data_IF_054997636369
#
_entry.id   IF_054997636369
#
_cell.length_a   1.000
_cell.length_b   1.000
_cell.length_c   1.000
_cell.angle_alpha   90.00
_cell.angle_beta   90.00
_cell.angle_gamma   90.00
#
_symmetry.space_group_name_H-M   'P 1'
#
loop_
_entity.id
_entity.type
_entity.pdbx_description
1 polymer ?
#
# COMPACT_ATOMS: atom_id res chain seq x y z
N UNK A 1 47.16 26.24 45.27
CA UNK A 1 46.08 24.45 44.99
C UNK A 1 44.59 25.14 44.26
N UNK A 2 43.67 25.46 43.43
CA UNK A 2 43.06 25.60 43.17
C UNK A 2 42.61 25.77 41.46
N UNK A 3 42.64 24.43 41.08
CA UNK A 3 42.72 24.10 39.37
C UNK A 3 41.73 24.14 38.80
N UNK A 4 40.92 25.54 38.11
CA UNK A 4 39.40 24.77 37.20
C UNK A 4 39.84 24.15 36.05
N UNK A 5 39.31 23.45 36.04
CA UNK A 5 38.99 23.04 34.81
C UNK A 5 38.21 23.07 33.90
N UNK A 6 38.11 24.06 32.61
CA UNK A 6 37.59 24.70 31.77
C UNK A 6 36.64 23.14 30.69
N UNK A 7 35.61 23.31 30.72
CA UNK A 7 34.76 22.26 30.17
C UNK A 7 34.39 22.79 28.68
N UNK A 8 35.00 22.22 27.56
CA UNK A 8 34.42 22.75 26.24
C UNK A 8 32.73 22.91 26.06
N UNK A 9 32.60 24.09 25.64
CA UNK A 9 31.15 23.94 25.29
C UNK A 9 31.20 23.19 24.18
N UNK A 10 29.88 22.29 23.56
CA UNK A 10 29.68 21.45 22.54
C UNK A 10 28.90 22.66 21.82
N UNK A 11 29.65 23.23 21.13
CA UNK A 11 28.74 24.12 19.94
C UNK A 11 27.63 23.32 18.97
N UNK A 12 26.57 23.35 19.27
CA UNK A 12 25.46 22.14 18.67
C UNK A 12 25.43 22.35 16.93
N UNK A 13 25.49 21.24 16.53
CA UNK A 13 25.11 21.03 14.76
C UNK A 13 24.28 21.71 14.38
N UNK A 14 25.04 23.29 13.73
CA UNK A 14 23.90 23.54 13.26
C UNK A 14 22.97 22.41 11.68
N UNK A 15 21.97 22.58 12.06
CA UNK A 15 20.61 21.74 11.17
C UNK A 15 20.80 22.43 9.94
N UNK A 16 21.20 22.13 9.28
CA UNK A 16 21.07 22.93 7.59
C UNK A 16 19.84 23.30 7.96
N UNK A 17 19.00 23.92 7.01
CA UNK A 17 17.91 24.52 6.83
C UNK A 17 17.11 23.13 5.78
N UNK A 18 16.92 21.95 5.56
CA UNK A 18 16.60 21.25 4.60
C UNK A 18 15.42 22.26 4.18
N UNK A 19 15.52 22.56 3.00
CA UNK A 19 14.53 23.93 1.87
C UNK A 19 13.06 23.31 2.41
N UNK A 20 12.74 24.44 3.27
CA UNK A 20 11.40 24.16 3.48
C UNK A 20 10.53 24.84 1.93
N UNK A 21 9.94 24.33 0.99
CA UNK A 21 9.23 24.54 -0.36
C UNK A 21 8.21 24.99 0.04
N UNK A 22 8.28 26.06 0.61
CA UNK A 22 6.81 26.80 0.77
C UNK A 22 6.01 27.61 -0.29
N UNK A 23 6.77 28.22 -1.33
CA UNK A 23 6.32 28.40 -2.51
C UNK A 23 5.55 27.37 -3.22
N UNK A 24 4.60 27.80 -3.73
CA UNK A 24 4.21 27.02 -5.36
C UNK A 24 5.23 26.80 -5.86
N UNK A 25 5.71 26.07 -6.28
CA UNK A 25 6.64 25.75 -7.02
C UNK A 25 5.93 26.54 -8.25
N UNK A 26 6.91 27.40 -9.37
CA UNK A 26 6.27 27.27 -10.56
C UNK A 26 5.79 26.04 -11.39
N UNK A 27 5.05 25.73 -11.40
CA UNK A 27 4.75 24.82 -12.00
C UNK A 27 5.34 24.33 -12.99
N UNK A 28 5.13 25.52 -14.12
CA UNK A 28 6.53 25.29 -15.48
C UNK A 28 8.19 24.92 -14.94
N UNK A 29 8.50 25.39 -13.95
CA UNK A 29 9.71 24.89 -13.38
C UNK A 29 9.91 23.42 -13.54
N UNK A 30 8.70 22.52 -12.60
CA UNK A 30 8.63 21.36 -12.24
C UNK A 30 8.31 20.80 -13.95
N UNK A 31 7.08 21.38 -14.56
CA UNK A 31 7.27 20.69 -15.83
C UNK A 31 8.66 20.56 -17.07
N UNK A 32 9.25 21.75 -16.64
CA UNK A 32 10.37 22.01 -17.42
C UNK A 32 11.81 20.90 -17.10
N UNK A 33 11.47 21.07 -15.68
CA UNK A 33 12.52 20.04 -14.82
C UNK A 33 12.61 18.47 -15.36
N UNK A 34 10.96 18.01 -15.31
CA UNK A 34 10.26 16.46 -15.95
C UNK A 34 10.93 16.30 -17.20
N UNK A 35 10.39 17.61 -18.11
CA UNK A 35 10.56 17.10 -19.69
C UNK A 35 12.29 16.93 -19.65
N UNK A 36 12.81 17.62 -19.38
CA UNK A 36 14.12 17.40 -19.46
C UNK A 36 14.98 16.48 -18.52
N UNK A 37 14.40 15.76 -17.73
CA UNK A 37 14.82 14.31 -17.06
C UNK A 37 14.43 13.17 -18.13
N UNK A 38 12.91 13.72 -19.05
CA UNK A 38 12.76 12.38 -19.82
C UNK A 38 13.34 12.84 -21.17
N UNK A 39 13.99 13.98 -21.46
CA UNK A 39 14.96 13.89 -22.40
C UNK A 39 15.91 13.32 -22.22
N UNK A 40 16.82 13.68 -20.83
CA UNK A 40 17.99 13.00 -20.97
C UNK A 40 17.91 11.79 -20.86
N UNK A 41 17.11 11.42 -19.72
CA UNK A 41 16.53 9.34 -20.31
C UNK A 41 15.94 9.10 -21.55
N UNK A 42 15.34 9.33 -22.53
CA UNK A 42 15.18 9.12 -23.60
C UNK A 42 16.17 9.09 -24.75
N UNK A 43 16.89 10.16 -24.39
CA UNK A 43 18.61 10.45 -25.58
C UNK A 43 19.34 9.08 -25.12
N UNK A 44 19.86 8.25 -24.16
CA UNK A 44 20.10 6.79 -23.55
C UNK A 44 19.46 6.12 -24.97
N UNK A 45 20.19 5.76 -26.10
CA UNK A 45 19.40 5.00 -27.08
C UNK A 45 18.91 3.71 -26.66
N UNK A 46 18.01 3.26 -27.13
CA UNK A 46 17.18 2.28 -27.18
C UNK A 46 18.06 1.40 -28.26
N UNK A 47 18.87 0.83 -28.35
CA UNK A 47 19.43 0.47 -29.14
C UNK A 47 18.80 -0.91 -29.35
N UNK A 48 18.68 -1.91 -30.76
CA UNK A 48 17.95 -2.79 -30.61
C UNK A 48 18.68 -4.07 -29.38
N UNK A 49 20.12 -3.57 -29.41
CA UNK A 49 20.87 -4.24 -28.71
C UNK A 49 21.32 -3.54 -26.90
N UNK A 50 20.23 -3.51 -26.31
CA UNK A 50 20.20 -2.41 -25.31
C UNK A 50 21.49 -3.33 -24.49
N UNK A 51 22.25 -2.34 -24.40
CA UNK A 51 23.87 -2.44 -22.77
C UNK A 51 23.69 -3.07 -21.90
N UNK A 52 24.25 -3.77 -21.44
CA UNK A 52 24.23 -4.22 -20.24
C UNK A 52 24.57 -3.18 -19.32
N UNK A 53 23.37 -2.91 -18.26
CA UNK A 53 23.46 -1.69 -17.35
C UNK A 53 24.30 -2.21 -15.58
N UNK A 54 24.75 -2.03 -14.96
CA UNK A 54 25.16 -2.27 -13.67
C UNK A 54 23.78 -1.70 -12.93
N UNK A 55 23.36 -0.37 -13.02
CA UNK A 55 22.32 0.33 -12.38
C UNK A 55 21.11 0.61 -13.32
N UNK A 56 20.20 0.32 -13.01
CA UNK A 56 18.66 1.36 -14.15
C UNK A 56 17.54 1.47 -13.33
N UNK A 57 17.03 2.91 -13.43
CA UNK A 57 16.11 3.31 -12.67
C UNK A 57 15.09 3.43 -13.80
N UNK A 58 13.67 3.30 -13.46
CA UNK A 58 12.51 3.41 -14.32
C UNK A 58 11.55 4.63 -13.11
N UNK A 59 10.89 5.56 -13.49
CA UNK A 59 10.31 6.09 -12.70
C UNK A 59 9.42 6.32 -14.18
N UNK A 60 7.84 6.38 -13.27
CA UNK A 60 6.98 6.22 -13.83
C UNK A 60 5.35 6.90 -12.69
N UNK A 61 5.19 8.26 -13.71
CA UNK A 61 4.34 9.59 -13.29
C UNK A 61 3.38 9.60 -13.89
N UNK A 62 2.35 9.00 -14.16
CA UNK A 62 1.00 9.71 -14.93
C UNK A 62 0.25 10.98 -14.04
N UNK A 63 -0.16 11.89 -14.49
CA UNK A 63 -0.76 12.94 -14.63
C UNK A 63 -2.01 13.35 -14.55
N UNK A 64 -3.21 12.46 -15.53
CA UNK A 64 -4.61 12.25 -15.74
C UNK A 64 -4.97 13.88 -15.90
N UNK A 65 -5.11 14.67 -17.01
CA UNK A 65 -5.76 15.61 -16.90
C UNK A 65 -6.35 16.02 -18.50
N UNK A 66 -6.40 14.66 -19.14
CA UNK A 66 -7.80 15.04 -20.29
C UNK A 66 -8.77 15.27 -20.15
N UNK A 67 -9.37 16.20 -21.34
CA UNK A 67 -10.74 16.20 -20.76
C UNK A 67 -11.60 15.13 -21.04
N UNK A 68 -12.59 14.97 -19.57
CA UNK A 68 -13.70 13.65 -20.08
C UNK A 68 -13.20 12.44 -19.53
N UNK A 69 -12.17 12.87 -18.54
CA UNK A 69 -11.49 11.82 -17.46
C UNK A 69 -12.13 11.43 -16.37
N UNK A 70 -12.62 9.52 -16.15
CA UNK A 70 -12.88 9.83 -14.37
C UNK A 70 -12.03 9.50 -13.49
N UNK A 71 -11.03 9.96 -13.17
CA UNK A 71 -9.79 10.33 -12.27
C UNK A 71 -9.42 11.43 -11.98
N UNK A 72 -9.73 11.93 -10.60
CA UNK A 72 -8.88 13.22 -10.13
C UNK A 72 -7.51 12.86 -10.44
N UNK A 73 -7.07 14.12 -11.34
CA UNK A 73 -5.77 14.73 -11.10
C UNK A 73 -5.41 14.79 -9.95
N UNK A 74 -3.22 14.26 -10.51
CA UNK A 74 -2.81 13.80 -9.08
C UNK A 74 -1.07 14.94 -9.38
N UNK A 75 -1.56 16.13 -8.43
CA UNK A 75 -0.84 17.25 -8.73
C UNK A 75 0.72 17.13 -8.06
N UNK A 76 0.83 15.94 -6.83
CA UNK A 76 1.74 15.28 -6.42
C UNK A 76 2.74 14.33 -7.10
N UNK A 77 2.77 13.98 -8.27
CA UNK A 77 3.04 12.91 -8.81
C UNK A 77 4.23 13.53 -9.61
N UNK A 78 3.86 14.67 -9.91
CA UNK A 78 5.48 15.33 -10.51
C UNK A 78 6.16 15.46 -9.65
N UNK A 79 6.11 16.21 -8.69
CA UNK A 79 7.04 16.19 -7.48
C UNK A 79 7.61 15.48 -7.00
N UNK A 80 6.80 14.26 -6.54
CA UNK A 80 7.82 12.48 -6.38
C UNK A 80 8.51 12.35 -7.14
N UNK A 81 8.02 12.55 -8.73
CA UNK A 81 9.27 12.49 -9.56
C UNK A 81 10.43 13.01 -9.21
N UNK A 82 10.77 14.59 -9.05
CA UNK A 82 11.48 15.35 -8.80
C UNK A 82 12.25 14.88 -7.47
N UNK A 83 11.75 14.79 -6.44
CA UNK A 83 12.25 14.02 -5.42
C UNK A 83 12.97 12.53 -5.53
N UNK A 84 12.81 11.82 -6.74
CA UNK A 84 13.38 10.60 -6.57
C UNK A 84 14.61 10.66 -7.95
N UNK A 85 14.04 11.65 -8.95
CA UNK A 85 15.54 12.09 -9.43
C UNK A 85 16.56 12.57 -8.76
N UNK A 86 16.26 13.63 -8.15
CA UNK A 86 17.73 14.69 -7.29
C UNK A 86 18.00 13.18 -6.37
N UNK A 87 17.14 12.75 -5.45
CA UNK A 87 17.55 11.45 -4.65
C UNK A 87 18.81 10.81 -5.63
N UNK A 88 18.21 9.61 -6.87
CA UNK A 88 19.19 8.98 -7.35
C UNK A 88 20.56 9.78 -8.03
N UNK A 89 20.20 11.05 -8.10
CA UNK A 89 21.23 11.79 -9.04
C UNK A 89 21.50 12.52 -8.22
N UNK A 90 21.90 12.56 -7.01
CA UNK A 90 22.65 12.83 -5.85
C UNK A 90 23.29 11.97 -4.63
N UNK A 91 22.86 10.70 -5.22
CA UNK A 91 23.20 9.63 -4.88
C UNK A 91 24.85 9.11 -5.39
N UNK A 92 25.45 7.99 -4.59
CA UNK A 92 26.27 6.99 -5.32
C UNK A 92 26.45 6.80 -6.76
N UNK A 93 25.02 6.96 -7.34
CA UNK A 93 24.16 6.02 -8.71
C UNK A 93 25.37 6.89 -9.42
N UNK A 94 25.10 8.39 -9.50
CA UNK A 94 25.88 8.90 -10.73
C UNK A 94 27.33 9.10 -10.64
N UNK A 95 27.88 8.68 -9.35
CA UNK A 95 29.28 8.23 -9.63
C UNK A 95 29.85 7.65 -10.23
N UNK A 96 29.37 6.79 -10.36
CA UNK A 96 30.01 5.67 -11.61
C UNK A 96 29.69 5.85 -12.97
N UNK A 97 31.17 5.54 -13.47
CA UNK A 97 31.06 5.94 -15.04
C UNK A 97 29.80 5.68 -15.87
N UNK A 98 29.54 7.23 -16.63
CA UNK A 98 28.29 7.24 -17.11
C UNK A 98 27.47 6.04 -18.13
N UNK A 99 27.88 5.31 -18.57
CA UNK A 99 28.09 4.11 -18.60
C UNK A 99 27.38 3.04 -17.93
N UNK A 100 26.98 2.99 -16.85
CA UNK A 100 26.56 2.41 -15.65
C UNK A 100 24.82 2.69 -14.89
N UNK A 101 24.42 3.65 -15.74
CA UNK A 101 23.27 4.22 -15.08
C UNK A 101 22.63 4.35 -15.93
N UNK A 102 20.78 4.57 -16.27
CA UNK A 102 20.12 5.01 -16.46
C UNK A 102 18.67 5.44 -16.21
N UNK A 103 18.15 6.61 -16.53
CA UNK A 103 17.37 6.88 -15.54
C UNK A 103 15.94 7.33 -16.83
N UNK A 104 14.75 6.56 -16.65
CA UNK A 104 13.73 6.80 -17.63
C UNK A 104 12.87 7.67 -17.03
N UNK A 105 12.09 8.69 -17.40
CA UNK A 105 11.09 9.08 -16.46
C UNK A 105 9.67 9.12 -17.76
N UNK A 106 8.49 8.15 -17.45
CA UNK A 106 7.13 8.23 -18.00
C UNK A 106 6.17 9.20 -17.96
N UNK A 107 6.07 10.05 -18.56
CA UNK A 107 4.83 11.26 -18.25
C UNK A 107 3.75 10.80 -19.44
N UNK A 108 2.42 10.36 -19.51
CA UNK A 108 1.81 9.86 -20.66
C UNK A 108 1.06 11.02 -21.39
N UNK A 109 1.25 12.22 -20.77
CA UNK A 109 0.11 13.17 -21.97
C UNK A 109 1.11 13.66 -22.80
N UNK A 110 2.50 13.30 -23.25
CA UNK A 110 3.27 14.19 -24.37
C UNK A 110 3.89 12.59 -24.93
N UNK A 111 3.17 11.45 -25.27
CA UNK A 111 3.61 10.35 -26.07
C UNK A 111 2.46 10.47 -27.35
N UNK A 112 2.67 10.49 -28.54
CA UNK A 112 1.28 10.00 -29.16
C UNK A 112 0.88 8.78 -29.19
N UNK A 113 -0.68 8.44 -29.06
CA UNK A 113 -0.94 7.25 -29.13
C UNK A 113 -0.84 5.84 -29.49
N UNK A 114 0.18 6.06 -31.15
CA UNK A 114 1.03 5.44 -31.65
C UNK A 114 2.34 4.76 -31.52
N UNK A 115 2.95 5.02 -30.06
CA UNK A 115 4.39 4.64 -29.86
C UNK A 115 3.44 3.56 -29.08
N UNK A 116 4.51 2.40 -29.37
CA UNK A 116 4.32 0.85 -28.82
C UNK A 116 4.97 1.24 -27.21
N UNK A 117 5.07 2.23 -26.71
CA UNK A 117 6.39 2.45 -25.49
C UNK A 117 6.30 1.96 -24.39
N UNK A 118 5.10 1.97 -23.42
CA UNK A 118 4.18 1.54 -22.74
C UNK A 118 4.93 0.05 -22.32
N UNK A 119 4.87 -1.29 -22.86
CA UNK A 119 5.71 -2.55 -22.36
C UNK A 119 7.07 -2.48 -22.57
N UNK A 120 7.59 -1.44 -23.19
CA UNK A 120 8.80 -1.38 -23.69
C UNK A 120 9.78 -0.74 -22.94
N UNK A 121 9.18 -0.07 -21.31
CA UNK A 121 9.76 0.63 -20.69
C UNK A 121 10.18 -0.59 -19.61
N UNK A 122 9.21 -1.58 -19.11
CA UNK A 122 9.78 -2.67 -18.22
C UNK A 122 10.73 -3.90 -18.34
N UNK A 123 10.62 -3.90 -19.78
CA UNK A 123 11.24 -5.04 -20.53
C UNK A 123 12.49 -4.09 -20.56
N UNK A 124 13.02 -2.92 -20.64
CA UNK A 124 13.66 -2.06 -20.88
C UNK A 124 14.98 -2.02 -19.58
N UNK A 125 13.81 -1.92 -18.11
CA UNK A 125 14.32 -1.71 -16.52
C UNK A 125 14.75 -3.51 -16.72
N UNK A 126 14.13 -4.62 -17.08
CA UNK A 126 14.83 -5.76 -16.68
C UNK A 126 15.59 -6.21 -17.87
N UNK A 127 15.67 -5.90 -18.97
CA UNK A 127 16.99 -6.37 -20.15
C UNK A 127 18.28 -6.18 -19.57
N UNK A 128 19.04 -7.34 -19.82
CA UNK A 128 20.88 -7.52 -19.98
C UNK A 128 21.03 -7.96 -18.12
N UNK A 129 20.12 -7.80 -17.37
CA UNK A 129 20.50 -7.54 -16.01
C UNK A 129 21.07 -8.69 -15.26
N UNK A 130 21.96 -9.13 -14.78
CA UNK A 130 23.02 -10.01 -14.03
C UNK A 130 23.02 -10.28 -12.71
N UNK A 131 24.04 -11.19 -12.19
CA UNK A 131 24.22 -11.33 -10.78
C UNK A 131 24.95 -10.13 -10.05
N UNK A 132 24.25 -9.28 -9.42
CA UNK A 132 25.22 -7.71 -8.67
C UNK A 132 24.62 -6.60 -9.00
N UNK A 133 23.77 -6.72 -10.45
CA UNK A 133 23.50 -5.59 -10.99
C UNK A 133 22.28 -4.93 -9.88
N UNK A 134 21.98 -3.84 -10.19
CA UNK A 134 20.66 -2.51 -9.30
C UNK A 134 20.04 -2.41 -9.88
N UNK A 135 18.71 -2.46 -9.61
CA UNK A 135 17.49 -1.94 -10.35
C UNK A 135 16.72 -0.98 -9.46
N UNK A 136 16.41 0.05 -9.77
CA UNK A 136 15.32 0.83 -9.40
C UNK A 136 13.89 1.18 -9.93
N UNK A 137 12.34 0.86 -9.15
CA UNK A 137 11.56 1.67 -9.72
C UNK A 137 10.69 2.11 -9.07
N UNK A 138 10.42 3.32 -9.17
CA UNK A 138 9.19 4.41 -8.48
C UNK A 138 8.12 4.40 -9.48
N UNK A 139 7.21 4.21 -8.87
CA UNK A 139 5.83 4.76 -9.49
C UNK A 139 4.99 5.60 -8.72
N UNK A 140 4.50 6.47 -9.06
CA UNK A 140 3.51 7.68 -8.21
C UNK A 140 2.22 8.08 -9.35
N UNK A 141 1.02 7.59 -8.95
CA UNK A 141 -0.26 7.49 -9.65
C UNK A 141 -1.17 6.56 -8.98
N UNK A 142 -2.50 6.49 -10.13
CA UNK A 142 -3.46 5.88 -9.27
C UNK A 142 -3.71 4.64 -9.22
N UNK A 143 -3.83 3.44 -8.57
CA UNK A 143 -4.18 2.65 -8.30
C UNK A 143 -5.50 2.43 -8.75
N UNK A 144 -5.70 0.51 -9.43
CA UNK A 144 -7.41 0.53 -9.35
C UNK A 144 -7.11 -0.74 -8.24
N UNK A 145 -8.16 -1.46 -8.50
CA UNK A 145 -8.87 -2.94 -8.18
C UNK A 145 -10.04 -3.30 -8.87
N UNK A 146 -9.72 -4.71 -9.16
CA UNK A 146 -10.92 -5.33 -9.74
C UNK A 146 -11.36 -6.66 -9.71
N UNK A 147 -12.83 -6.73 -8.34
CA UNK A 147 -13.20 -7.45 -8.08
C UNK A 147 -13.04 -9.17 -9.29
N UNK A 148 -12.95 -10.16 -8.90
CA UNK A 148 -12.38 -11.03 -9.54
C UNK A 148 -12.68 -12.40 -8.43
N UNK A 149 -12.86 -13.55 -8.88
CA UNK A 149 -12.85 -15.23 -7.91
C UNK A 149 -11.88 -14.77 -7.42
N UNK A 150 -11.91 -16.04 -6.51
CA UNK A 150 -10.81 -16.92 -5.36
C UNK A 150 -10.02 -17.55 -6.10
N UNK A 151 -9.87 -17.84 -7.27
CA UNK A 151 -8.76 -18.00 -8.16
C UNK A 151 -7.84 -17.72 -8.76
N UNK A 152 -8.21 -16.39 -9.32
CA UNK A 152 -7.26 -15.31 -9.70
C UNK A 152 -7.07 -14.30 -8.55
N UNK A 153 -7.72 -13.89 -8.30
CA UNK A 153 -7.38 -13.08 -6.85
C UNK A 153 -6.84 -12.77 -5.74
N UNK A 154 -6.66 -11.80 -5.20
CA UNK A 154 -6.06 -11.48 -3.87
C UNK A 154 -7.15 -11.26 -2.82
N UNK A 155 -6.96 -12.04 -1.34
CA UNK A 155 -8.27 -11.91 -0.15
C UNK A 155 -7.90 -10.45 0.21
N UNK A 156 -9.11 -9.60 0.33
CA UNK A 156 -9.64 -8.85 0.64
C UNK A 156 -10.93 -8.33 1.47
N UNK A 157 -11.39 -7.59 1.68
CA UNK A 157 -12.17 -6.96 2.71
C UNK A 157 -13.23 -6.02 1.91
N UNK A 158 -14.64 -6.02 1.64
CA UNK A 158 -15.14 -4.90 1.33
C UNK A 158 -15.35 -4.10 2.18
N UNK A 159 -14.78 -2.84 2.04
CA UNK A 159 -15.08 -1.98 3.55
C UNK A 159 -16.38 -1.38 2.82
N UNK A 160 -17.41 -1.28 2.93
CA UNK A 160 -18.86 -0.66 2.82
C UNK A 160 -18.78 0.59 3.53
N UNK A 161 -19.17 1.67 2.35
CA UNK A 161 -18.78 3.17 2.66
C UNK A 161 -20.08 3.48 3.26
N UNK A 162 -21.25 2.79 3.40
CA UNK A 162 -22.75 2.98 3.84
C UNK A 162 -22.65 2.37 5.39
N UNK A 163 -23.84 3.46 5.77
CA UNK A 163 -25.09 3.10 7.35
C UNK A 163 -24.66 1.91 7.87
N UNK A 164 -24.49 0.80 7.11
CA UNK A 164 -24.82 -0.75 7.49
C UNK A 164 -24.56 -0.84 9.15
N UNK A 165 -25.40 -1.17 9.89
CA UNK A 165 -25.10 -2.06 11.28
C UNK A 165 -24.16 -2.28 11.35
N UNK A 166 -22.79 -1.13 12.46
CA UNK A 166 -21.93 -1.72 12.97
C UNK A 166 -21.71 -3.23 13.41
N UNK A 167 -21.01 -4.16 13.10
CA UNK A 167 -21.54 -5.50 14.05
C UNK A 167 -21.14 -5.58 15.15
N UNK A 168 -22.48 -5.72 16.54
CA UNK A 168 -21.45 -5.51 17.76
C UNK A 168 -20.16 -6.63 17.73
N UNK A 169 -19.20 -5.90 18.49
CA UNK A 169 -18.08 -7.00 18.30
C UNK A 169 -16.58 -6.46 16.86
N UNK A 170 -17.59 -5.98 15.79
CA UNK A 170 -16.51 -5.73 14.93
C UNK A 170 -15.91 -4.63 14.69
N UNK A 171 -15.92 -3.85 15.99
CA UNK A 171 -15.35 -2.22 16.33
C UNK A 171 -14.51 -2.09 15.07
N UNK A 172 -14.90 -1.76 13.82
CA UNK A 172 -13.51 -1.23 12.71
C UNK A 172 -13.14 0.44 13.47
N UNK A 173 -12.32 0.39 14.23
CA UNK A 173 -11.75 1.08 15.17
C UNK A 173 -10.79 2.05 14.14
N UNK A 174 -10.02 1.55 12.84
CA UNK A 174 -9.16 2.30 12.05
C UNK A 174 -10.01 3.04 11.32
N UNK A 175 -11.44 3.19 10.80
CA UNK A 175 -12.34 4.06 9.98
C UNK A 175 -12.48 5.10 11.22
N UNK A 176 -12.90 4.94 12.24
CA UNK A 176 -13.01 6.26 13.19
C UNK A 176 -12.00 7.04 13.17
N UNK A 177 -12.01 8.41 12.54
CA UNK A 177 -11.06 9.52 12.23
C UNK A 177 -10.28 10.02 13.92
N UNK A 178 -11.39 9.77 14.77
CA UNK A 178 -11.37 9.83 16.26
C UNK A 178 -10.12 8.49 16.90
N UNK A 179 -9.97 7.39 16.32
CA UNK A 179 -9.66 6.19 17.03
C UNK A 179 -8.52 5.61 16.58
N UNK A 180 -7.73 6.28 15.39
CA UNK A 180 -6.67 5.73 14.31
C UNK A 180 -5.74 5.16 15.61
N UNK A 181 -5.92 4.18 16.77
CA UNK A 181 -4.68 3.55 17.61
C UNK A 181 -3.22 3.51 16.67
N UNK A 182 -2.33 4.02 16.57
CA UNK A 182 -1.06 3.70 15.77
C UNK A 182 -0.74 2.45 16.42
N UNK A 183 -1.32 0.67 15.95
CA UNK A 183 -1.12 -0.23 16.60
C UNK A 183 -0.69 -1.45 15.21
N UNK A 184 0.05 -2.39 14.91
CA UNK A 184 0.64 -3.61 14.49
C UNK A 184 -1.13 -4.02 14.20
N UNK A 185 -2.54 -4.58 13.91
CA UNK A 185 -3.21 -5.04 13.98
C UNK A 185 -3.18 -6.65 13.15
N UNK A 186 -2.55 -7.27 14.34
CA UNK A 186 -2.43 -8.88 13.87
C UNK A 186 -3.04 -9.96 13.67
N UNK A 187 -4.25 -9.55 13.39
CA UNK A 187 -5.65 -10.17 13.68
C UNK A 187 -6.64 -9.42 13.50
N UNK A 188 -7.83 -9.95 12.42
CA UNK A 188 -9.28 -9.44 12.61
C UNK A 188 -10.29 -10.29 12.10
N UNK A 189 -11.80 -10.31 12.54
CA UNK A 189 -12.38 -11.43 12.22
C UNK A 189 -13.37 -10.14 11.68
N UNK A 190 -13.90 -10.78 10.36
CA UNK A 190 -14.63 -10.08 9.28
C UNK A 190 -16.48 -11.24 9.57
N UNK A 191 -16.83 -10.46 8.48
CA UNK A 191 -18.04 -11.49 8.10
C UNK A 191 -17.63 -12.09 6.54
N UNK A 192 -17.84 -13.32 6.78
CA UNK A 192 -17.55 -14.01 5.47
C UNK A 192 -18.37 -13.19 3.78
N UNK A 193 -19.52 -12.48 4.29
CA UNK A 193 -20.17 -11.72 3.18
C UNK A 193 -19.28 -10.34 2.79
N UNK A 194 -18.00 -10.14 4.12
CA UNK A 194 -17.21 -8.89 3.55
C UNK A 194 -16.17 -9.61 2.34
N UNK A 195 -16.00 -10.69 2.92
CA UNK A 195 -14.15 -11.31 2.31
C UNK A 195 -14.65 -11.38 0.52
N UNK A 196 -13.63 -10.71 -0.29
CA UNK A 196 -13.70 -10.36 -1.51
C UNK A 196 -12.74 -10.98 -2.08
N UNK A 197 -12.30 -11.16 -3.40
CA UNK A 197 -10.81 -11.36 -4.29
C UNK A 197 -11.02 -10.25 -5.17
N UNK A 198 -9.53 -9.68 -5.30
CA UNK A 198 -9.47 -8.32 -6.43
C UNK A 198 -8.03 -8.86 -6.94
N UNK A 199 -7.77 -8.43 -8.32
CA UNK A 199 -6.57 -8.09 -8.84
C UNK A 199 -6.43 -6.26 -8.74
N UNK A 200 -5.17 -6.00 -8.60
CA UNK A 200 -4.49 -4.36 -8.62
C UNK A 200 -3.87 -4.35 -9.49
N UNK A 201 -3.86 -3.11 -10.22
CA UNK A 201 -3.09 -2.89 -11.24
C UNK A 201 -2.91 -1.29 -10.84
N UNK A 202 -1.34 -0.62 -11.34
CA UNK A 202 -1.48 0.90 -11.55
C UNK A 202 -2.06 1.15 -13.08
N UNK A 203 -2.50 2.15 -12.86
CA UNK A 203 -2.87 2.99 -13.99
C UNK A 203 -1.30 3.66 -14.74
N UNK A 204 -1.17 3.53 -15.77
CA UNK A 204 -0.05 4.37 -16.42
C UNK A 204 -0.99 5.04 -17.73
N UNK A 205 -1.92 5.15 -18.75
CA UNK A 205 -2.82 6.15 -19.08
C UNK A 205 -4.71 5.71 -18.73
N UNK A 206 -5.41 7.08 -19.24
CA UNK A 206 -6.32 6.53 -19.08
C UNK A 206 -7.10 6.30 -20.85
N UNK A 207 -7.96 4.57 -20.87
CA UNK A 207 -8.46 4.58 -21.99
C UNK A 207 -9.66 5.52 -22.52
N UNK A 208 -9.39 6.45 -23.74
CA UNK A 208 -10.36 6.85 -24.46
C UNK A 208 -11.27 6.16 -24.46
N UNK A 209 -12.68 6.26 -22.83
CA UNK A 209 -13.92 5.69 -22.96
C UNK A 209 -14.78 6.15 -24.32
N UNK A 210 -14.51 6.00 -25.51
CA UNK A 210 -15.68 6.59 -26.36
C UNK A 210 -16.06 5.46 -27.42
N UNK A 211 -15.48 4.19 -27.47
CA UNK A 211 -15.38 3.00 -28.70
C UNK A 211 -16.61 2.43 -28.37
N UNK A 212 -18.30 2.91 -28.99
CA UNK A 212 -19.05 1.87 -27.80
C UNK A 212 -19.16 0.31 -28.27
N UNK A 213 -18.87 -0.08 -26.97
CA UNK A 213 -18.97 -1.67 -27.09
C UNK A 213 -20.04 -2.24 -27.53
N UNK A 214 -19.15 -2.73 -28.77
CA UNK A 214 -20.09 -3.66 -29.97
C UNK A 214 -19.62 -5.20 -29.56
N UNK A 215 -19.12 -5.39 -28.90
CA UNK A 215 -18.95 -6.91 -28.41
C UNK A 215 -18.38 -7.22 -27.19
N UNK A 216 -19.74 -7.84 -26.68
CA UNK A 216 -19.90 -8.28 -25.21
C UNK A 216 -19.00 -9.32 -24.57
N UNK A 217 -17.93 -10.08 -25.38
CA UNK A 217 -17.28 -11.05 -25.30
C UNK A 217 -15.79 -10.70 -25.16
N UNK A 218 -15.16 -9.92 -24.83
CA UNK A 218 -13.93 -9.48 -24.81
C UNK A 218 -13.82 -8.59 -23.56
N UNK A 219 -13.07 -8.96 -22.62
CA UNK A 219 -12.88 -7.30 -21.46
C UNK A 219 -12.49 -6.32 -22.15
N UNK A 220 -12.95 -5.27 -21.71
CA UNK A 220 -12.10 -4.33 -22.60
C UNK A 220 -11.07 -3.63 -22.22
N UNK A 221 -10.32 -3.74 -23.30
CA UNK A 221 -8.79 -3.30 -23.39
C UNK A 221 -8.33 -3.03 -21.74
N UNK A 222 -7.44 -3.67 -21.91
CA UNK A 222 -6.65 -3.46 -20.38
C UNK A 222 -5.38 -2.15 -20.88
N UNK A 223 -5.97 -1.49 -21.90
CA UNK A 223 -5.28 0.18 -22.26
C UNK A 223 -4.89 0.56 -21.01
N UNK A 224 -3.74 0.89 -20.94
CA UNK A 224 -3.26 2.05 -19.79
C UNK A 224 -3.36 1.07 -18.50
N UNK A 225 -3.53 0.09 -18.32
CA UNK A 225 -3.31 -0.78 -16.87
C UNK A 225 -2.49 -1.95 -16.96
N UNK A 226 -1.56 -1.64 -15.90
CA UNK A 226 -0.50 -2.79 -15.76
C UNK A 226 -0.78 -3.45 -14.28
N UNK A 227 -1.14 -4.63 -14.76
CA UNK A 227 -1.80 -5.19 -13.29
C UNK A 227 -0.66 -5.85 -12.55
N UNK A 228 -0.77 -6.22 -11.40
CA UNK A 228 -0.27 -7.05 -10.76
C UNK A 228 0.84 -8.15 -10.71
N UNK A 229 0.10 -9.37 -11.49
CA UNK A 229 0.12 -10.26 -12.45
C UNK A 229 1.16 -10.15 -13.66
N UNK A 230 0.94 -9.27 -14.50
CA UNK A 230 1.72 -8.84 -15.71
C UNK A 230 3.35 -8.08 -14.90
N UNK A 231 3.40 -7.15 -13.95
CA UNK A 231 4.57 -6.17 -12.97
C UNK A 231 5.48 -7.35 -12.66
N UNK A 232 4.52 -8.76 -11.79
CA UNK A 232 5.49 -9.85 -11.22
C UNK A 232 6.16 -10.07 -12.54
N UNK A 233 5.34 -10.54 -13.55
CA UNK A 233 5.93 -11.65 -14.57
C UNK A 233 6.99 -10.38 -15.62
N UNK A 234 7.12 -9.26 -15.09
CA UNK A 234 8.18 -8.26 -15.80
C UNK A 234 9.59 -8.65 -14.61
N UNK A 235 9.49 -8.33 -13.32
CA UNK A 235 10.08 -8.21 -12.84
C UNK A 235 10.87 -9.27 -12.39
N UNK A 236 9.83 -11.06 -12.80
CA UNK A 236 10.57 -12.12 -12.62
C UNK A 236 11.83 -12.55 -13.74
N UNK A 237 11.63 -11.39 -14.21
CA UNK A 237 13.17 -11.75 -15.53
C UNK A 237 14.31 -11.28 -14.99
N UNK A 238 14.35 -10.80 -13.66
CA UNK A 238 15.28 -10.12 -13.18
C UNK A 238 15.77 -11.59 -12.45
N UNK A 239 17.40 -11.78 -12.90
CA UNK A 239 18.14 -13.09 -12.41
C UNK A 239 18.28 -13.07 -10.79
N UNK A 240 18.74 -14.30 -10.36
CA UNK A 240 18.98 -14.73 -8.88
C UNK A 240 20.17 -14.09 -8.57
N UNK A 241 20.06 -12.61 -7.53
CA UNK A 241 21.26 -12.27 -6.83
C UNK A 241 21.17 -10.78 -7.49
N UNK A 242 20.45 -10.52 -8.74
CA UNK A 242 20.45 -8.78 -9.12
C UNK A 242 19.72 -8.43 -7.71
N UNK A 243 19.86 -7.20 -7.55
CA UNK A 243 18.86 -6.14 -6.07
C UNK A 243 17.52 -5.58 -7.05
N UNK A 244 16.48 -5.15 -7.03
CA UNK A 244 15.53 -4.21 -6.95
C UNK A 244 15.15 -3.11 -5.76
N UNK A 245 15.13 -2.50 -5.80
CA UNK A 245 14.34 -1.43 -4.76
C UNK A 245 13.23 -1.04 -5.51
N UNK A 246 11.90 -1.27 -5.13
CA UNK A 246 10.54 -0.57 -5.62
C UNK A 246 9.73 0.34 -4.33
N UNK A 247 9.54 1.55 -4.96
CA UNK A 247 9.20 2.67 -4.13
C UNK A 247 7.39 2.95 -4.74
N UNK A 248 6.21 2.11 -4.26
CA UNK A 248 5.17 2.80 -4.74
C UNK A 248 4.23 3.61 -3.84
N UNK A 249 4.26 4.51 -4.56
CA UNK A 249 3.35 5.41 -4.20
C UNK A 249 2.35 5.64 -4.82
N UNK A 250 0.71 6.25 -4.52
CA UNK A 250 -0.33 6.46 -5.12
C UNK A 250 -1.18 6.82 -4.19
N UNK A 251 -1.86 7.99 -4.95
CA UNK A 251 -3.24 8.81 -4.20
C UNK A 251 -4.19 7.41 -5.17
N UNK A 252 -5.10 6.71 -3.90
CA UNK A 252 -5.78 6.55 -4.44
C UNK A 252 -5.65 4.43 -4.95
N UNK A 253 -4.54 4.48 -4.57
CA UNK A 253 -3.96 2.81 -5.04
C UNK A 253 -3.83 2.49 -3.36
N UNK A 254 -5.48 2.11 -3.18
CA UNK A 254 -5.51 1.20 -1.44
C UNK A 254 -4.79 0.33 -2.11
N UNK A 255 -4.25 -0.53 -1.18
CA UNK A 255 -2.98 -1.77 -1.33
C UNK A 255 -1.92 -1.45 -2.83
N UNK A 256 -1.25 -0.39 -2.78
CA UNK A 256 0.07 -0.61 -3.30
C UNK A 256 1.11 -1.64 -3.01
N UNK A 257 1.06 -1.91 -1.55
CA UNK A 257 1.57 -3.06 -0.71
C UNK A 257 1.40 -4.28 -1.54
N UNK A 258 0.92 -4.66 -2.21
CA UNK A 258 0.49 -5.97 -2.37
C UNK A 258 0.50 -6.15 -4.44
N UNK A 259 0.82 -5.03 -4.98
CA UNK A 259 0.60 -4.72 -6.54
C UNK A 259 1.52 -5.41 -7.20
N UNK A 260 3.07 -6.08 -6.16
CA UNK A 260 3.91 -6.78 -7.00
C UNK A 260 4.08 -8.61 -6.40
N UNK A 261 2.95 -8.86 -6.27
CA UNK A 261 2.20 -10.07 -5.88
C UNK A 261 3.67 -10.83 -4.81
N UNK A 262 4.69 -9.92 -3.85
CA UNK A 262 5.33 -10.62 -3.09
C UNK A 262 5.20 -11.32 -1.64
N UNK A 263 5.52 -12.16 -1.83
CA UNK A 263 5.39 -13.33 -0.97
C UNK A 263 5.42 -13.38 0.73
N UNK A 264 5.83 -12.33 0.83
CA UNK A 264 6.74 -11.90 2.59
C UNK A 264 6.57 -10.32 2.83
N UNK A 265 6.37 -10.25 4.22
CA UNK A 265 6.46 -8.84 4.19
C UNK A 265 7.24 -8.94 5.52
N UNK A 266 8.65 -8.10 5.36
CA UNK A 266 9.73 -8.06 6.12
C UNK A 266 9.16 -7.15 7.67
N UNK A 267 8.56 -5.87 7.25
CA UNK A 267 8.24 -4.98 8.37
C UNK A 267 6.87 -3.91 7.67
N UNK A 268 6.42 -3.49 9.13
CA UNK A 268 5.27 -2.54 8.82
C UNK A 268 3.51 -3.42 9.55
N UNK A 269 2.93 -2.08 9.68
CA UNK A 269 1.76 -2.37 9.82
C UNK A 269 0.68 -2.94 9.13
N UNK A 270 -0.51 -3.65 9.83
CA UNK A 270 -1.65 -3.50 8.40
C UNK A 270 -1.77 -5.62 8.73
N UNK A 271 -3.75 -5.78 8.48
CA UNK A 271 -3.84 -7.00 7.83
C UNK A 271 -3.69 -7.62 6.80
N UNK A 272 -4.01 -8.93 6.66
CA UNK A 272 -3.66 -9.70 5.84
C UNK A 272 -4.81 -10.99 6.30
N UNK A 273 -4.98 -11.84 4.85
CA UNK A 273 -6.26 -12.59 4.71
C UNK A 273 -6.53 -14.19 5.45
N UNK A 274 -6.76 -15.11 5.45
CA UNK A 274 -7.20 -15.95 6.31
C UNK A 274 -6.40 -16.79 6.60
N UNK A 275 -6.49 -17.46 7.89
CA UNK A 275 -5.55 -18.92 8.07
C UNK A 275 -4.99 -20.19 7.62
N UNK A 276 -4.00 -20.37 7.08
CA UNK A 276 -4.26 -21.59 6.31
C UNK A 276 -4.08 -22.77 7.51
N UNK A 277 -4.06 -21.93 8.87
CA UNK A 277 -4.25 -23.13 9.99
C UNK A 277 -5.75 -22.98 10.49
N UNK A 278 -6.10 -24.34 10.51
CA UNK A 278 -7.71 -24.46 11.74
C UNK A 278 -7.23 -23.96 12.87
N UNK A 279 -7.65 -22.88 13.11
CA UNK A 279 -7.69 -21.87 14.57
C UNK A 279 -8.79 -22.59 15.37
N UNK A 280 -8.57 -23.96 16.01
CA UNK A 280 -9.54 -24.45 17.05
C UNK A 280 -10.87 -24.18 17.29
N UNK A 281 -11.62 -24.89 16.72
CA UNK A 281 -12.79 -25.13 17.15
C UNK A 281 -13.59 -23.89 18.31
N UNK A 282 -13.80 -22.58 18.18
CA UNK A 282 -14.50 -22.16 19.32
C UNK A 282 -15.70 -22.57 19.34
N UNK A 283 -15.70 -23.19 20.80
CA UNK A 283 -17.10 -23.82 21.41
C UNK A 283 -17.64 -22.79 21.37
N UNK A 284 -19.48 -22.87 20.94
CA UNK A 284 -19.61 -22.21 20.33
C UNK A 284 -20.36 -21.33 21.46
N UNK A 285 -20.76 -20.30 21.64
CA UNK A 285 -21.43 -18.88 22.36
C UNK A 285 -22.18 -19.80 23.24
N UNK A 286 -22.19 -20.70 24.14
CA UNK A 286 -23.30 -21.11 24.94
C UNK A 286 -24.14 -20.05 25.55
N UNK A 287 -24.91 -19.39 24.61
CA UNK A 287 -25.95 -18.19 25.03
C UNK A 287 -26.51 -18.82 26.90
N UNK A 288 -26.34 -18.70 28.09
CA UNK A 288 -26.84 -19.38 29.10
C UNK A 288 -28.70 -18.57 28.66
N UNK A 289 -29.54 -20.05 29.04
CA UNK A 289 -30.90 -19.78 28.95
C UNK A 289 -31.35 -18.91 30.07
N UNK A 290 -32.77 -17.88 29.00
CA UNK A 290 -33.40 -16.96 29.60
C UNK A 290 -33.61 -17.69 31.15
N UNK A 291 -33.37 -16.44 32.35
CA UNK A 291 -33.17 -16.71 33.37
C UNK A 291 -35.19 -17.19 33.94
N UNK A 292 -35.29 -18.95 34.31
CA UNK A 292 -36.64 -19.16 34.42
C UNK A 292 -37.22 -18.23 35.43
N UNK A 293 -38.31 -17.63 35.45
CA UNK A 293 -39.13 -17.32 36.48
C UNK A 293 -39.68 -18.16 36.88
N UNK A 294 -39.38 -18.71 38.57
CA UNK A 294 -40.20 -19.56 38.67
C UNK A 294 -41.30 -18.51 39.71
N UNK A 295 -42.90 -18.96 39.02
CA UNK A 295 -43.61 -18.21 40.04
C UNK A 295 -44.01 -19.26 40.86
N UNK A 296 -44.29 -18.29 42.05
CA UNK A 296 -44.43 -18.95 43.62
C UNK A 296 -45.64 -18.84 43.28
N UNK A 297 -46.57 -20.39 43.24
CA UNK A 297 -48.17 -20.01 43.41
C UNK A 297 -48.32 -20.73 44.90
N UNK A 298 -48.88 -19.47 45.74
CA UNK A 298 -49.28 -19.67 46.67
C UNK A 298 -50.46 -18.52 47.08
N UNK A 299 -51.96 -18.83 47.46
CA UNK A 299 -52.77 -18.00 47.96
C UNK A 299 -54.12 -17.93 47.34
N UNK A 300 -55.00 -18.28 46.28
CA UNK A 300 -56.29 -18.11 46.97
C UNK A 300 -56.70 -17.36 48.32
N UNK A 301 -57.61 -16.51 48.24
CA UNK A 301 -59.17 -17.29 47.89
C UNK A 301 -60.35 -16.34 47.46
N UNK A 302 -61.34 -17.09 46.82
CA UNK A 302 -62.73 -16.50 46.57
C UNK A 302 -63.32 -15.49 46.15
N UNK A 303 -64.20 -15.91 45.22
CA UNK A 303 -65.17 -15.05 44.45
C UNK A 303 -66.24 -13.88 44.81
N UNK A 304 -67.17 -13.53 43.94
CA UNK A 304 -67.64 -13.36 42.73
C UNK A 304 -67.73 -12.33 42.06
N UNK A 305 -67.80 -11.50 40.56
CA UNK A 305 -68.44 -10.85 40.03
C UNK A 305 -67.95 -10.64 38.40
N UNK A 306 -68.99 -10.85 37.94
CA UNK A 306 -69.29 -10.77 36.42
C UNK A 306 -68.99 -9.77 35.56
N UNK A 307 -68.21 -9.69 34.90
CA UNK A 307 -68.30 -9.56 32.98
C UNK A 307 -66.94 -10.22 32.19
N UNK A 308 -67.50 -10.97 31.38
CA UNK A 308 -65.86 -11.29 30.07
C UNK A 308 -65.61 -9.85 28.93
N UNK A 309 -64.79 -9.63 28.98
CA UNK A 309 -64.05 -9.82 27.48
C UNK A 309 -63.31 -10.61 27.04
N UNK A 310 -63.76 -10.60 26.05
CA UNK A 310 -62.24 -12.11 25.41
C UNK A 310 -61.28 -11.37 25.39
N UNK A 311 -60.13 -12.19 25.41
CA UNK A 311 -58.82 -12.09 25.43
C UNK A 311 -58.43 -13.06 24.52
N UNK A 312 -57.74 -12.17 23.42
CA UNK A 312 -57.14 -12.86 22.40
C UNK A 312 -56.07 -13.59 22.98
N UNK A 313 -56.02 -14.95 22.83
CA UNK A 313 -55.01 -15.80 22.63
C UNK A 313 -53.73 -15.59 23.29
N UNK A 314 -53.19 -15.54 24.37
CA UNK A 314 -51.90 -15.23 24.56
C UNK A 314 -50.88 -16.19 23.71
N UNK A 315 -51.03 -17.15 22.72
CA UNK A 315 -50.34 -17.57 21.19
C UNK A 315 -50.33 -16.46 20.86
N UNK A 316 -50.55 -15.27 20.43
CA UNK A 316 -50.18 -14.51 19.75
C UNK A 316 -48.86 -13.60 20.17
N UNK A 317 -48.72 -13.80 21.92
CA UNK A 317 -47.27 -12.78 22.32
C UNK A 317 -46.30 -13.67 22.38
N UNK A 318 -46.48 -15.13 22.11
CA UNK A 318 -45.25 -15.93 22.36
C UNK A 318 -45.14 -16.47 20.01
N UNK A 319 -45.84 -15.82 19.57
CA UNK A 319 -45.67 -16.36 18.49
C UNK A 319 -44.95 -14.57 17.55
N UNK A 320 -45.25 -13.41 18.40
CA UNK A 320 -44.73 -12.39 17.80
C UNK A 320 -43.50 -12.30 18.68
N UNK A 321 -43.03 -12.90 20.04
CA UNK A 321 -41.51 -12.55 20.62
C UNK A 321 -40.55 -14.23 19.38
N UNK A 322 -41.24 -15.14 18.74
CA UNK A 322 -40.39 -15.90 18.15
C UNK A 322 -40.09 -15.37 16.74
N UNK A 323 -40.98 -14.35 15.94
CA UNK A 323 -40.79 -13.67 15.01
C UNK A 323 -39.69 -12.35 14.96
N UNK A 324 -39.30 -12.01 16.45
CA UNK A 324 -38.38 -11.29 16.84
C UNK A 324 -37.45 -11.67 17.99
N UNK A 325 -36.80 -12.83 17.19
CA UNK A 325 -35.36 -12.96 17.40
C UNK A 325 -34.71 -12.58 16.10
N UNK A 326 -34.51 -11.62 16.13
CA UNK A 326 -33.43 -11.27 14.99
C UNK A 326 -32.86 -12.16 14.43
N UNK A 327 -32.47 -13.26 13.32
CA UNK A 327 -31.54 -13.88 12.81
C UNK A 327 -30.53 -13.97 13.29
N UNK A 328 -30.33 -14.49 14.48
CA UNK A 328 -29.00 -14.86 15.16
C UNK A 328 -27.89 -16.00 13.80
N UNK A 329 -28.46 -15.79 12.52
CA UNK A 329 -27.79 -16.57 11.97
C UNK A 329 -26.26 -15.93 12.30
N UNK A 330 -25.95 -17.25 13.02
CA UNK A 330 -23.99 -17.41 12.80
C UNK A 330 -23.91 -16.91 11.38
N UNK A 331 -23.48 -15.32 11.64
CA UNK A 331 -22.65 -14.76 10.38
C UNK A 331 -21.39 -15.71 10.36
N UNK A 332 -20.96 -16.58 9.25
CA UNK A 332 -20.05 -17.16 9.09
C UNK A 332 -18.41 -15.69 9.12
N UNK A 333 -17.63 -16.61 10.55
CA UNK A 333 -16.98 -15.41 10.78
C UNK A 333 -15.17 -15.98 10.16
N UNK A 334 -14.98 -15.29 9.52
CA UNK A 334 -13.64 -15.29 8.93
C UNK A 334 -12.03 -14.41 9.40
N UNK A 335 -11.21 -14.96 10.07
CA UNK A 335 -10.54 -14.34 10.76
C UNK A 335 -9.72 -14.22 9.50
N UNK A 336 -8.93 -12.86 9.23
CA UNK A 336 -7.70 -11.91 8.94
C UNK A 336 -6.52 -11.96 9.66
N UNK A 337 -5.73 -12.75 9.32
CA UNK A 337 -4.80 -12.74 9.99
C UNK A 337 -3.34 -11.98 9.24
N UNK A 338 -2.17 -10.85 9.34
CA UNK A 338 -1.21 -10.77 8.68
C UNK A 338 -0.12 -11.34 7.78
N UNK A 339 -0.41 -12.38 7.83
CA UNK A 339 -0.04 -14.07 6.84
C UNK A 339 -0.40 -13.72 5.30
N UNK A 340 0.47 -13.96 4.16
CA UNK A 340 0.14 -14.26 3.15
C UNK A 340 -0.92 -15.78 3.13
N UNK A 341 -2.02 -15.59 2.64
CA UNK A 341 -2.14 -17.15 2.02
C UNK A 341 -1.32 -17.58 1.42
N UNK A 342 -1.15 -19.20 1.54
CA UNK A 342 -0.03 -19.71 0.18
C UNK A 342 -0.38 -19.68 -1.10
N UNK A 343 -1.78 -19.70 -1.41
CA UNK A 343 -1.70 -19.61 -3.11
C UNK A 343 -1.40 -18.04 -3.26
N UNK A 344 -1.06 -17.01 -2.57
CA UNK A 344 -0.76 -15.71 -3.07
C UNK A 344 0.72 -16.05 -2.95
N UNK A 345 1.15 -16.57 -1.69
CA UNK A 345 2.89 -16.21 -2.04
C UNK A 345 3.21 -17.16 -2.89
N UNK A 346 2.54 -18.08 -3.51
CA UNK A 346 2.89 -18.90 -5.15
C UNK A 346 2.39 -18.21 -5.77
N UNK A 347 1.64 -16.53 -6.46
CA UNK A 347 2.04 -15.53 -7.44
C UNK A 347 3.26 -14.85 -7.13
N UNK A 348 4.21 -15.23 -6.18
CA UNK A 348 6.05 -14.38 -6.44
C UNK A 348 6.41 -15.18 -6.94
N UNK A 349 6.49 -14.72 -8.66
CA UNK A 349 7.36 -14.85 -8.98
C UNK A 349 9.08 -14.62 -9.23
N UNK A 350 9.03 -13.69 -8.79
CA UNK A 350 10.12 -13.33 -8.62
C UNK A 350 11.72 -13.75 -7.68
N UNK A 351 13.06 -13.38 -8.50
CA UNK A 351 14.11 -14.31 -7.99
C UNK A 351 15.03 -13.18 -7.47
N UNK A 352 15.12 -12.25 -7.98
CA UNK A 352 15.82 -11.09 -7.61
C UNK A 352 15.58 -10.90 -6.02
N UNK A 353 16.53 -10.22 -5.66
CA UNK A 353 16.48 -9.53 -4.28
C UNK A 353 16.08 -8.13 -4.31
N UNK A 354 14.52 -8.42 -4.01
CA UNK A 354 13.58 -7.22 -3.93
C UNK A 354 13.21 -6.70 -2.67
N UNK A 355 13.06 -5.43 -2.70
CA UNK A 355 12.71 -4.79 -1.46
C UNK A 355 11.44 -3.49 -2.14
N UNK A 356 10.61 -3.65 -1.54
CA UNK A 356 9.29 -3.17 -1.72
C UNK A 356 8.41 -2.24 -0.77
N UNK A 357 8.66 -0.97 -1.24
CA UNK A 357 8.30 0.38 -0.23
C UNK A 357 6.70 0.84 -0.39
N UNK A 358 5.39 0.51 0.33
CA UNK A 358 4.66 1.03 0.30
C UNK A 358 4.34 1.99 1.59
N UNK A 359 3.36 2.87 1.55
CA UNK A 359 2.43 3.31 2.79
C UNK A 359 1.00 3.66 2.86
N UNK A 360 0.33 2.93 2.48
CA UNK A 360 -1.19 2.67 1.73
C UNK A 360 -1.32 1.17 2.75
N UNK A 361 -2.49 0.61 3.57
CA UNK A 361 -2.49 -0.27 3.92
C UNK A 361 -4.07 -1.24 3.03
N UNK A 362 -4.61 -2.11 2.66
CA UNK A 362 -5.62 -2.65 2.16
C UNK A 362 -6.90 -1.80 2.03
N UNK A 363 -7.15 -0.56 3.44
CA UNK A 363 -8.02 -0.03 3.60
C UNK A 363 -8.05 1.07 3.82
N UNK A 364 -6.72 1.57 2.90
CA UNK A 364 -6.49 2.89 3.29
C UNK A 364 -5.85 3.19 2.04
N UNK A 365 -6.45 4.92 1.57
CA UNK A 365 -5.58 5.50 0.39
C UNK A 365 -4.79 6.19 0.63
N UNK A 366 -3.39 5.93 -0.20
CA UNK A 366 -2.10 7.02 0.22
C UNK A 366 -2.74 8.19 0.26
N UNK A 367 -2.50 8.54 1.33
CA UNK A 367 -2.55 10.32 1.53
C UNK A 367 -1.44 10.77 0.66
N UNK A 368 -2.37 11.61 -0.05
CA UNK A 368 -1.89 13.04 -1.15
C UNK A 368 -1.59 14.47 0.50
N UNK A 369 -0.40 14.88 0.05
CA UNK A 369 -0.19 16.01 1.23
C UNK A 369 -1.20 17.16 1.38
N UNK A 370 -2.35 17.85 2.42
CA UNK A 370 -3.17 18.86 2.50
C UNK A 370 -2.46 19.79 1.58
N UNK A 371 -1.08 19.90 1.20
CA UNK A 371 -0.66 21.24 0.46
C UNK A 371 -0.67 20.37 -0.89
N UNK A 372 -0.86 19.43 -0.88
CA UNK A 372 -0.53 18.98 -2.67
C UNK A 372 1.25 19.36 -3.49
N UNK A 373 2.03 18.90 -2.09
CA UNK A 373 3.13 19.31 -2.78
C UNK A 373 3.71 18.00 -2.81
N UNK A 374 4.06 17.22 -1.99
CA UNK A 374 4.39 15.49 -2.41
C UNK A 374 4.23 14.66 -1.66
N UNK A 375 4.19 13.42 -1.92
CA UNK A 375 3.64 12.24 -1.59
C UNK A 375 4.15 11.54 -0.94
N UNK A 376 3.41 11.96 0.61
CA UNK A 376 4.35 11.83 2.32
C UNK A 376 5.34 10.53 2.29
N UNK A 377 5.12 9.94 1.50
CA UNK A 377 6.12 8.84 1.90
C UNK A 377 7.20 8.49 0.77
N UNK A 378 7.01 9.35 -0.56
CA UNK A 378 8.05 9.33 -1.14
C UNK A 378 8.99 10.81 -0.45
N UNK A 379 8.23 12.06 -0.17
CA UNK A 379 8.86 12.73 0.65
C UNK A 379 9.96 12.67 1.98
N UNK A 380 8.86 11.31 2.64
CA UNK A 380 9.98 11.13 3.86
C UNK A 380 11.38 9.97 3.67
N UNK A 381 11.08 9.13 3.00
CA UNK A 381 11.87 7.93 2.01
C UNK A 381 13.28 9.32 1.60
N UNK A 382 12.80 9.95 0.78
CA UNK A 382 13.80 10.63 0.06
C UNK A 382 14.68 11.31 1.06
N UNK A 383 13.86 12.28 1.63
CA UNK A 383 14.71 13.20 3.19
C UNK A 383 15.16 12.43 4.22
N UNK A 384 14.91 10.69 4.54
CA UNK A 384 15.54 10.24 5.09
C UNK A 384 16.70 9.46 4.83
N UNK A 385 16.41 8.89 3.52
CA UNK A 385 17.77 8.77 2.56
C UNK A 385 19.15 9.75 2.80
N UNK A 386 18.70 11.31 2.18
CA UNK A 386 19.21 11.99 2.25
C UNK A 386 20.03 12.23 3.59
N UNK A 387 19.09 12.46 4.78
CA UNK A 387 19.63 12.53 5.99
C UNK A 387 20.66 11.34 6.44
N UNK A 388 20.43 10.08 6.39
CA UNK A 388 21.44 8.67 6.70
C UNK A 388 22.46 8.53 6.05
N UNK A 389 22.26 8.77 4.59
CA UNK A 389 23.51 9.36 3.72
C UNK A 389 24.67 9.60 3.76
N UNK A 390 25.08 10.78 4.83
CA UNK A 390 25.83 11.71 5.15
C UNK A 390 26.12 12.86 3.82
N UNK A 391 27.39 13.31 3.99
CA UNK A 391 27.11 14.52 2.97
C UNK A 391 28.35 13.58 1.58
N UNK A 392 28.31 14.52 0.93
CA UNK A 392 29.30 14.00 -0.33
C UNK A 392 30.93 13.44 -0.35
N UNK A 393 31.08 14.05 0.21
CA UNK A 393 32.57 13.95 1.17
C UNK A 393 32.83 12.92 2.36
N UNK A 394 31.40 12.74 3.11
CA UNK A 394 31.45 11.56 3.98
C UNK A 394 30.04 10.68 4.24
N UNK A 395 30.30 9.67 2.93
CA UNK A 395 28.96 9.27 2.70
C UNK A 395 28.78 7.94 3.81
N UNK A 396 28.01 8.22 4.83
CA UNK A 396 27.40 7.03 5.59
C UNK A 396 26.81 6.00 5.29
N UNK A 397 27.23 4.67 5.43
CA UNK A 397 26.55 3.40 5.32
C UNK A 397 25.44 3.27 6.35
N UNK A 398 24.15 2.53 5.96
CA UNK A 398 22.81 2.58 6.77
C UNK A 398 22.38 1.18 6.03
N UNK A 399 21.43 0.39 6.75
CA UNK A 399 20.57 -0.79 6.79
C UNK A 399 19.62 -0.72 6.13
N UNK A 400 19.03 -1.72 5.81
CA UNK A 400 17.30 -1.39 5.40
C UNK A 400 16.69 -1.17 6.60
N UNK A 401 17.07 -2.12 8.19
CA UNK A 401 16.29 -1.72 9.02
C UNK A 401 16.07 -0.45 9.27
N UNK A 402 17.36 0.03 9.48
CA UNK A 402 17.49 1.73 10.28
C UNK A 402 17.02 2.70 9.56
N UNK A 403 16.87 2.49 7.75
CA UNK A 403 16.12 3.47 6.97
C UNK A 403 14.61 3.06 7.30
N UNK A 404 13.98 1.63 7.38
CA UNK A 404 12.67 1.95 7.88
C UNK A 404 12.07 2.56 8.93
N UNK A 405 12.90 2.32 10.37
CA UNK A 405 12.57 2.80 11.46
C UNK A 405 12.68 4.30 11.51
N UNK A 406 13.45 4.89 10.62
CA UNK A 406 13.81 6.23 10.84
C UNK A 406 12.37 6.82 9.32
N UNK A 407 12.25 6.13 8.46
CA UNK A 407 10.93 6.46 7.67
C UNK A 407 9.57 6.77 8.21
N UNK A 408 9.32 5.48 8.94
CA UNK A 408 8.04 5.17 10.16
C UNK A 408 8.10 6.15 10.85
N UNK A 409 8.54 6.61 11.21
CA UNK A 409 8.79 7.41 12.49
C UNK A 409 8.56 8.46 11.80
N UNK A 410 9.13 9.37 11.12
CA UNK A 410 8.83 10.80 10.28
C UNK A 410 7.52 10.75 10.07
N UNK A 411 6.84 9.27 9.07
CA UNK A 411 5.40 9.30 8.33
C UNK A 411 4.36 9.85 9.61
N UNK A 412 4.80 8.84 10.86
CA UNK A 412 4.10 8.54 11.89
C UNK A 412 3.95 10.21 12.24
N UNK A 413 4.83 11.05 12.53
CA UNK A 413 5.05 12.08 13.32
C UNK A 413 4.44 13.29 12.70
N UNK A 414 4.89 13.32 10.99
CA UNK A 414 3.92 14.06 10.07
C UNK A 414 2.61 13.45 9.70
N UNK A 415 1.84 12.73 10.10
CA UNK A 415 0.80 12.10 10.52
C UNK A 415 0.15 13.28 11.64
N UNK A 416 1.08 12.91 12.91
CA UNK A 416 0.19 13.39 14.36
C UNK A 416 0.39 15.06 13.99
N UNK A 417 0.76 15.38 13.47
CA UNK A 417 0.78 17.39 13.24
C UNK A 417 0.05 17.50 11.90
N UNK A 418 -0.62 16.67 11.13
CA UNK A 418 -1.56 17.34 9.89
C UNK A 418 -2.70 18.32 10.36
N UNK A 419 -3.45 18.63 9.22
CA UNK A 419 -4.13 19.22 10.33
C UNK A 419 -5.47 18.02 10.12
N UNK A 420 -5.43 17.70 8.96
CA UNK A 420 -6.12 16.34 8.38
C UNK A 420 -5.34 14.75 8.30
N UNK A 421 -5.48 14.53 9.56
CA UNK A 421 -4.34 13.19 9.58
C UNK A 421 -4.95 11.93 9.04
N UNK A 422 -4.49 11.35 8.30
CA UNK A 422 -4.75 10.04 7.50
C UNK A 422 -3.73 8.94 7.44
N UNK A 423 -4.45 7.87 7.82
CA UNK A 423 -3.84 6.85 8.30
C UNK A 423 -2.61 6.51 7.12
N UNK A 424 -1.14 6.57 6.97
CA UNK A 424 -0.46 5.78 6.46
C UNK A 424 0.36 5.46 7.43
N UNK A 425 0.58 4.02 6.71
CA UNK A 425 1.58 3.38 7.44
C UNK A 425 2.63 2.39 6.66
N UNK A 426 3.94 2.89 6.61
CA UNK A 426 5.07 2.34 5.94
C UNK A 426 4.48 0.51 6.20
N UNK A 427 5.28 0.34 4.76
CA UNK A 427 5.63 -1.54 4.77
C UNK A 427 6.49 -1.60 4.38
N UNK A 428 7.34 -2.81 4.24
CA UNK A 428 8.63 -3.21 3.56
C UNK A 428 8.10 -4.68 2.95
N UNK A 429 7.94 -5.26 1.82
CA UNK A 429 8.07 -6.37 1.23
C UNK A 429 9.18 -6.63 0.82
N UNK A 430 9.26 -8.07 0.74
CA UNK A 430 10.29 -8.40 -0.21
C UNK A 430 9.81 -10.55 -0.89
N UNK A 431 10.77 -10.99 -1.93
CA UNK A 431 10.46 -11.73 -2.62
C UNK A 431 11.27 -13.08 -1.64
N UNK A 432 10.85 -13.88 -0.77
CA UNK A 432 11.52 -14.66 0.17
C UNK A 432 10.33 -16.12 -0.28
N UNK A 433 11.01 -17.09 -0.56
CA UNK A 433 10.47 -18.97 -1.18
C UNK A 433 10.02 -19.15 0.32
N UNK A 434 10.81 -18.87 0.88
CA UNK A 434 11.86 -20.05 2.34
C UNK A 434 11.14 -19.11 3.57
N UNK A 435 9.91 -19.78 4.39
CA UNK A 435 9.86 -19.30 5.57
C UNK A 435 11.14 -18.95 6.63
N UNK A 436 12.06 -18.45 6.61
CA UNK A 436 13.53 -18.30 7.49
C UNK A 436 13.91 -17.15 7.88
N UNK A 437 13.51 -16.52 9.40
CA UNK A 437 14.25 -15.43 9.95
C UNK A 437 15.38 -15.20 10.10
N UNK A 438 16.07 -16.15 9.68
CA UNK A 438 17.34 -15.42 10.04
C UNK A 438 17.78 -14.47 8.71
N UNK A 439 16.92 -14.94 6.86
CA UNK A 439 17.31 -14.29 5.89
C UNK A 439 16.82 -13.73 6.40
N UNK A 440 15.48 -13.19 6.72
CA UNK A 440 14.77 -11.66 7.16
C UNK A 440 15.36 -10.95 7.76
N UNK A 441 16.18 -10.94 9.07
CA UNK A 441 17.17 -10.39 9.93
C UNK A 441 18.52 -9.49 9.16
N UNK A 442 18.91 -11.13 8.21
CA UNK A 442 19.89 -10.54 7.28
C UNK A 442 19.63 -9.92 6.05
N UNK A 443 18.21 -9.93 5.63
CA UNK A 443 18.24 -8.94 4.88
C UNK A 443 18.03 -7.25 5.16
N UNK A 444 17.22 -7.23 6.58
CA UNK A 444 17.29 -5.91 6.98
C UNK A 444 18.56 -5.31 7.62
N UNK A 445 18.90 -6.10 7.66
CA UNK A 445 20.32 -6.15 8.30
C UNK A 445 21.61 -5.60 7.19
N UNK A 446 21.32 -5.55 5.81
CA UNK A 446 22.39 -5.58 4.82
C UNK A 446 22.05 -3.91 4.82
N UNK A 447 23.05 -3.71 3.89
CA UNK A 447 23.39 -2.39 3.69
C UNK A 447 21.97 -1.53 2.76
N UNK A 448 21.37 -0.68 2.69
CA UNK A 448 20.88 0.03 1.42
C UNK A 448 21.74 0.56 -0.15
N UNK A 449 21.66 -0.27 -0.28
CA UNK A 449 22.11 -0.13 -2.54
C UNK A 449 20.86 0.30 -3.02
N UNK A 450 21.06 1.96 -3.35
CA UNK A 450 20.29 2.25 -4.24
C UNK A 450 21.21 1.58 -5.63
#
# INVERSE_FOLDING_TARGET
MLGGAMIPDSRGQENMPVASYTSPFDRKELVAFIRRAMEDGNMLPNPPNIEPARRRALIIAPQYREPGQNFDPLPTTAADVKLIHELLGNSVWLRTPKHSYSLRCVQFQWQSPSDPGEYCTLDWLVAGATEGDYRFLHFSGHGNRVETDSSKGKEGRIVKSGNWPVMPGAWDSELSVDNVKSGRVVEQTIAESELVYYNEAIITRISEENEPELNDEEEPDSAGKIWDQELNAYLSKLPKGCTITVLYYGCKCCASGRILNLSRKLQGSGFRGKPTQPTTTFSPLIIPPPPSKSYNQENAPSSPGIVSPTFSSMANIVSTMVNVLPQMVRYARVAMQEGIPERERNMDGIQARIFAWSACHQRQLSWDSDDCTNGLLTQTFTETCIRLGGTIDLPTRYTYNTLFEEVSKSVAEKRATSVYPAPQFVQLWTSLREENRTIETSLLDSHVEF
#
